data_IF_917348485303
#
_entry.id   IF_917348485303
#
_cell.length_a   1.000
_cell.length_b   1.000
_cell.length_c   1.000
_cell.angle_alpha   90.00
_cell.angle_beta   90.00
_cell.angle_gamma   90.00
#
_symmetry.space_group_name_H-M   'P 1'
#
loop_
_entity.id
_entity.type
_entity.pdbx_description
1 polymer ?
#
# COMPACT_ATOMS: atom_id res chain seq x y z
N UNK A 1 17.52 6.57 32.08
CA UNK A 1 16.44 7.48 31.77
C UNK A 1 15.95 6.95 30.57
N UNK A 2 15.27 6.16 30.36
CA UNK A 2 14.85 5.86 28.89
C UNK A 2 13.76 6.52 27.75
N UNK A 3 14.20 6.85 27.27
CA UNK A 3 13.63 8.14 26.16
C UNK A 3 12.78 7.19 25.40
N UNK A 4 11.29 7.47 25.45
CA UNK A 4 10.41 6.86 24.49
C UNK A 4 10.48 7.00 23.21
N UNK A 5 11.27 5.79 22.35
CA UNK A 5 11.10 5.57 20.97
C UNK A 5 10.51 6.26 19.95
N UNK A 6 10.25 7.34 19.42
CA UNK A 6 9.32 7.76 18.71
C UNK A 6 8.45 7.34 17.44
N UNK A 7 8.55 5.97 17.69
CA UNK A 7 7.53 5.17 16.14
C UNK A 7 6.52 4.93 16.53
N UNK A 8 5.67 4.63 17.38
CA UNK A 8 4.53 4.50 18.02
C UNK A 8 3.78 5.89 19.36
N UNK A 9 3.77 7.26 18.77
CA UNK A 9 3.32 7.91 19.77
C UNK A 9 1.68 7.64 19.67
N UNK A 10 1.32 7.06 20.77
CA UNK A 10 -0.35 7.18 20.81
C UNK A 10 -1.06 7.95 19.99
N UNK A 11 -2.39 7.83 19.61
CA UNK A 11 -3.08 8.74 18.61
C UNK A 11 -3.49 9.59 19.93
N UNK A 12 -3.93 8.86 21.16
CA UNK A 12 -4.20 9.70 22.50
C UNK A 12 -3.26 10.76 23.04
N UNK A 13 -1.88 10.27 23.33
CA UNK A 13 -0.97 11.22 23.52
C UNK A 13 -1.07 12.25 22.36
N UNK A 14 -1.03 12.16 21.12
CA UNK A 14 -1.25 13.16 20.08
C UNK A 14 -1.87 14.25 20.66
N UNK A 15 -3.50 13.70 20.59
CA UNK A 15 -4.32 14.42 21.10
C UNK A 15 -4.22 15.25 22.27
N UNK A 16 -3.60 15.04 23.57
CA UNK A 16 -3.18 15.37 24.81
C UNK A 16 -2.33 16.43 23.97
N UNK A 17 -0.72 16.49 23.49
CA UNK A 17 -0.03 17.73 23.04
C UNK A 17 -0.53 19.06 22.15
N UNK A 18 -2.16 18.00 21.35
CA UNK A 18 -2.67 19.28 20.88
C UNK A 18 -3.62 20.28 21.86
N UNK A 19 -4.36 19.53 22.86
CA UNK A 19 -5.22 20.02 23.61
C UNK A 19 -4.19 20.99 24.69
N UNK A 20 -3.06 20.37 25.44
CA UNK A 20 -2.37 20.92 26.21
C UNK A 20 -1.80 22.32 25.22
N UNK A 21 -1.49 22.38 24.17
CA UNK A 21 -0.93 23.43 23.08
C UNK A 21 -2.01 24.68 22.99
N UNK A 22 -3.35 24.58 22.57
CA UNK A 22 -4.16 25.31 21.91
C UNK A 22 -5.17 26.03 22.95
N UNK A 23 -5.36 24.87 24.27
CA UNK A 23 -6.23 25.42 25.34
C UNK A 23 -5.78 27.12 25.33
N UNK A 24 -6.94 27.75 26.28
CA UNK A 24 -6.84 29.11 26.86
C UNK A 24 -6.18 29.08 28.28
N UNK A 25 -4.92 29.46 27.78
CA UNK A 25 -3.76 29.93 28.40
C UNK A 25 -2.60 28.61 28.06
N UNK A 26 -2.40 27.86 26.67
CA UNK A 26 -1.97 27.02 26.71
C UNK A 26 -0.64 27.08 26.93
N UNK A 27 0.21 25.70 27.65
CA UNK A 27 1.80 25.51 27.27
C UNK A 27 2.61 25.78 26.58
N UNK A 28 4.13 26.10 26.85
CA UNK A 28 4.96 26.13 25.92
C UNK A 28 5.38 25.01 25.53
N UNK A 29 5.72 24.43 24.50
CA UNK A 29 6.22 22.96 23.87
C UNK A 29 6.99 22.38 24.83
N UNK A 30 8.42 22.89 25.46
CA UNK A 30 9.07 22.58 26.53
C UNK A 30 8.61 22.08 27.55
N UNK A 31 7.75 22.57 28.12
CA UNK A 31 7.21 22.42 29.31
C UNK A 31 5.71 21.01 28.95
N UNK A 32 4.98 21.27 27.41
CA UNK A 32 4.42 20.01 27.54
C UNK A 32 5.65 18.59 27.49
N UNK A 33 6.38 18.82 27.57
CA UNK A 33 7.70 17.68 26.50
C UNK A 33 8.24 16.98 28.05
N UNK A 34 8.20 17.96 29.29
CA UNK A 34 8.46 18.09 30.31
C UNK A 34 7.80 16.90 30.77
N UNK A 35 6.20 17.43 30.76
CA UNK A 35 4.69 16.80 31.61
C UNK A 35 4.92 15.44 31.30
N UNK A 36 4.84 15.62 29.90
CA UNK A 36 4.36 13.98 29.06
C UNK A 36 5.77 13.00 29.08
N UNK A 37 7.21 13.53 29.52
CA UNK A 37 7.84 12.57 29.50
C UNK A 37 9.25 12.50 27.71
N UNK A 38 8.39 13.28 27.22
CA UNK A 38 8.48 13.00 25.52
C UNK A 38 9.75 14.01 25.11
N UNK A 39 10.63 13.55 24.19
CA UNK A 39 11.15 14.77 23.31
C UNK A 39 10.85 15.83 23.07
N UNK A 40 11.42 17.36 22.52
CA UNK A 40 11.00 18.49 22.44
C UNK A 40 10.39 18.50 20.93
N UNK A 41 10.91 17.39 20.20
CA UNK A 41 11.12 17.03 18.84
C UNK A 41 10.06 16.36 18.44
N UNK A 42 9.78 15.68 19.59
CA UNK A 42 8.48 15.22 19.11
C UNK A 42 7.16 16.01 19.24
N UNK A 43 7.30 16.80 20.40
CA UNK A 43 5.51 17.70 20.30
C UNK A 43 6.03 19.03 19.42
N UNK A 44 7.21 19.06 18.77
CA UNK A 44 7.32 20.33 17.71
C UNK A 44 6.46 19.35 15.78
N UNK A 45 6.87 18.23 16.18
CA UNK A 45 6.51 17.21 14.91
C UNK A 45 4.87 17.16 15.13
N UNK A 46 4.72 16.64 16.10
CA UNK A 46 3.29 16.76 16.47
C UNK A 46 2.24 18.08 16.05
N UNK A 47 2.70 19.12 16.25
CA UNK A 47 2.37 20.28 16.11
C UNK A 47 2.32 20.80 15.17
N UNK A 48 3.46 20.80 14.32
CA UNK A 48 3.65 21.20 12.98
C UNK A 48 3.39 19.87 11.92
N UNK A 49 2.66 19.13 12.03
CA UNK A 49 1.94 18.32 11.43
C UNK A 49 0.43 18.54 11.73
N UNK A 50 -0.38 19.04 12.41
CA UNK A 50 -1.58 19.53 13.44
C UNK A 50 -1.70 20.70 12.45
N UNK A 51 -0.83 21.68 12.34
CA UNK A 51 -1.05 23.11 11.59
C UNK A 51 -1.19 22.48 10.32
N UNK A 52 -0.33 21.77 9.39
CA UNK A 52 -0.31 21.38 8.27
C UNK A 52 -1.54 20.49 8.25
N UNK A 53 -2.16 19.37 8.70
CA UNK A 53 -3.10 19.01 8.15
C UNK A 53 -4.62 20.27 8.53
N UNK A 54 -4.56 20.94 9.69
CA UNK A 54 -5.43 22.26 9.93
C UNK A 54 -5.92 23.08 9.07
N UNK A 55 -4.63 23.44 8.25
CA UNK A 55 -4.32 24.56 7.33
C UNK A 55 -4.82 23.92 6.02
N UNK A 56 -5.27 23.04 5.66
CA UNK A 56 -5.28 22.31 4.49
C UNK A 56 -3.96 21.81 3.79
N UNK A 57 -2.62 22.27 4.10
CA UNK A 57 -1.92 22.42 3.73
C UNK A 57 -1.11 20.59 3.45
N UNK A 58 -1.98 20.03 4.06
CA UNK A 58 -1.78 18.48 3.34
C UNK A 58 -3.37 17.93 3.78
N UNK A 59 -3.61 16.93 3.09
CA UNK A 59 -5.58 16.44 2.97
C UNK A 59 -5.39 15.58 4.32
N UNK A 60 -6.22 15.17 4.25
CA UNK A 60 -7.05 14.72 5.74
C UNK A 60 -6.08 13.29 6.31
N UNK A 61 -6.24 12.80 7.40
CA UNK A 61 -5.37 11.97 7.63
C UNK A 61 -5.80 10.65 7.66
N UNK A 62 -7.11 10.33 6.72
CA UNK A 62 -7.37 8.91 6.01
C UNK A 62 -7.17 8.88 4.85
N UNK A 63 -5.77 7.78 4.86
CA UNK A 63 -5.37 7.26 3.54
C UNK A 63 -4.43 8.32 3.06
N UNK A 64 -3.15 8.19 4.01
CA UNK A 64 -1.73 8.19 3.41
C UNK A 64 -1.25 6.72 2.92
N UNK A 65 -1.80 6.52 1.49
CA UNK A 65 -1.22 5.98 0.65
C UNK A 65 0.18 6.77 0.68
N UNK A 66 1.12 6.16 1.06
CA UNK A 66 2.57 6.48 0.64
C UNK A 66 3.23 5.53 -0.21
N UNK A 67 3.35 6.25 -1.43
CA UNK A 67 3.83 4.66 -2.38
C UNK A 67 4.03 5.74 -3.57
N UNK A 68 4.69 5.62 -4.18
CA UNK A 68 4.89 5.52 -6.16
C UNK A 68 3.18 5.50 -6.62
N UNK A 69 2.79 6.49 -7.49
CA UNK A 69 1.88 6.10 -7.90
C UNK A 69 1.14 5.12 -8.35
N UNK A 70 0.70 4.23 -8.30
CA UNK A 70 0.05 2.66 -8.72
C UNK A 70 0.38 3.47 -10.42
N UNK A 71 0.83 2.47 -11.53
CA UNK A 71 0.75 2.41 -12.69
C UNK A 71 -0.15 1.88 -13.25
N UNK A 72 -1.09 0.78 -12.82
CA UNK A 72 -2.63 -0.21 -12.94
C UNK A 72 -3.26 1.12 -12.23
N UNK A 73 -4.26 2.18 -12.73
CA UNK A 73 -5.26 2.74 -11.82
C UNK A 73 -6.74 1.91 -11.93
N UNK A 74 -7.37 1.80 -10.94
CA UNK A 74 -9.00 1.18 -10.80
C UNK A 74 -9.68 0.54 -11.72
N UNK A 75 -9.72 1.27 -12.56
CA UNK A 75 -10.11 1.21 -14.12
C UNK A 75 -9.10 -0.31 -15.35
N UNK A 76 -8.48 0.05 -14.73
CA UNK A 76 -7.40 -1.23 -15.74
C UNK A 76 -7.03 -2.68 -15.02
N UNK A 77 -7.03 -2.48 -13.21
CA UNK A 77 -7.58 -3.43 -12.75
C UNK A 77 -9.07 -4.33 -13.11
N UNK A 78 -9.93 -3.23 -13.20
CA UNK A 78 -11.01 -3.81 -13.20
C UNK A 78 -11.02 -4.79 -14.46
N UNK A 79 -10.39 -3.71 -15.25
CA UNK A 79 -10.09 -4.79 -16.69
C UNK A 79 -9.46 -6.02 -17.01
N UNK A 80 -8.78 -5.80 -16.47
CA UNK A 80 -8.09 -7.34 -15.94
C UNK A 80 -8.50 -8.43 -15.16
N UNK A 81 -9.43 -8.27 -14.51
CA UNK A 81 -10.61 -8.74 -13.50
C UNK A 81 -11.31 -9.16 -14.43
N UNK A 82 -12.15 -8.56 -15.53
CA UNK A 82 -12.95 -8.91 -16.50
C UNK A 82 -12.33 -10.05 -17.63
N UNK A 83 -11.28 -9.89 -17.83
CA UNK A 83 -10.41 -10.94 -18.89
C UNK A 83 -9.99 -12.45 -17.90
N UNK A 84 -9.76 -12.02 -16.50
CA UNK A 84 -9.64 -13.84 -15.81
C UNK A 84 -11.06 -13.78 -15.70
N UNK A 85 -12.08 -13.37 -16.01
CA UNK A 85 -13.60 -13.75 -15.72
C UNK A 85 -14.04 -14.59 -16.82
N UNK A 86 -13.66 -13.75 -17.97
CA UNK A 86 -14.32 -14.63 -19.27
C UNK A 86 -13.32 -15.49 -19.68
N UNK A 87 -12.02 -15.53 -19.56
CA UNK A 87 -11.05 -16.33 -19.62
C UNK A 87 -10.09 -16.96 -18.59
N UNK A 88 -10.69 -17.51 -17.63
CA UNK A 88 -10.36 -18.09 -16.66
C UNK A 88 -8.25 -18.75 -16.73
N UNK A 89 -7.95 -19.34 -17.78
CA UNK A 89 -6.52 -19.82 -18.20
C UNK A 89 -5.64 -18.51 -18.83
N UNK A 90 -6.14 -17.77 -19.15
CA UNK A 90 -5.62 -16.49 -19.86
C UNK A 90 -4.51 -15.72 -19.36
N UNK A 91 -3.14 -15.89 -19.76
CA UNK A 91 -1.66 -16.12 -19.29
C UNK A 91 -1.75 -14.11 -19.02
N UNK A 92 -0.55 -14.47 -18.48
CA UNK A 92 -0.04 -12.77 -17.82
C UNK A 92 0.52 -11.88 -18.74
N UNK A 93 0.87 -13.01 -20.03
CA UNK A 93 1.54 -12.09 -20.99
C UNK A 93 0.42 -11.79 -22.28
N UNK A 94 -0.23 -12.28 -22.42
CA UNK A 94 -1.88 -12.49 -22.78
C UNK A 94 -2.38 -10.78 -22.21
N UNK A 95 -2.57 -11.02 -21.00
CA UNK A 95 -3.19 -9.69 -19.99
C UNK A 95 -2.26 -8.83 -20.47
N UNK A 96 -1.18 -8.40 -20.65
CA UNK A 96 -0.51 -7.40 -20.99
C UNK A 96 -0.03 -7.12 -22.20
N UNK A 97 -0.63 -7.98 -23.38
CA UNK A 97 -0.60 -7.15 -24.29
C UNK A 97 -2.34 -6.31 -24.74
N UNK A 98 -3.42 -7.48 -24.15
CA UNK A 98 -4.80 -6.89 -23.87
C UNK A 98 -5.02 -5.59 -23.28
N UNK A 99 -3.92 -5.32 -22.05
CA UNK A 99 -3.20 -4.00 -21.33
C UNK A 99 -2.79 -2.67 -22.55
N UNK A 100 -1.76 -3.19 -23.12
CA UNK A 100 -1.67 -1.99 -23.98
C UNK A 100 -2.49 -2.05 -25.10
N UNK A 101 -3.32 -3.23 -25.91
CA UNK A 101 -3.95 -2.46 -26.88
C UNK A 101 -5.69 -1.82 -26.86
N UNK A 102 -5.65 -2.11 -25.37
CA UNK A 102 -7.28 -1.55 -24.87
C UNK A 102 -6.82 -0.53 -23.99
N UNK A 103 -6.37 -0.84 -23.05
CA UNK A 103 -6.10 0.60 -22.18
C UNK A 103 -5.22 1.26 -22.17
N UNK A 104 -4.18 1.22 -23.26
CA UNK A 104 -2.71 2.01 -23.84
C UNK A 104 -1.78 1.89 -22.39
N UNK A 105 -1.45 0.81 -21.82
CA UNK A 105 -1.16 0.96 -20.55
C UNK A 105 0.23 -0.44 -20.82
N UNK A 106 1.69 -0.05 -20.77
CA UNK A 106 2.73 -0.87 -20.62
C UNK A 106 3.20 -1.50 -19.02
N UNK A 107 2.26 -2.49 -18.67
CA UNK A 107 2.46 -3.01 -17.69
C UNK A 107 3.69 -4.43 -17.66
N UNK A 108 4.21 -3.98 -16.49
CA UNK A 108 5.17 -5.55 -16.47
C UNK A 108 4.20 -6.56 -15.93
N UNK A 109 4.79 -7.61 -16.25
CA UNK A 109 4.07 -9.12 -16.08
C UNK A 109 3.67 -9.44 -14.62
N UNK A 110 4.89 -8.24 -13.64
CA UNK A 110 4.73 -8.34 -11.93
C UNK A 110 3.91 -7.63 -11.72
N UNK A 111 3.86 -6.50 -12.46
CA UNK A 111 2.84 -5.68 -12.21
C UNK A 111 1.22 -6.04 -12.14
N UNK A 112 0.49 -6.45 -13.04
CA UNK A 112 -0.28 -7.44 -13.79
C UNK A 112 -0.41 -8.18 -12.20
N UNK A 113 0.57 -9.25 -11.51
CA UNK A 113 0.29 -10.44 -10.74
C UNK A 113 0.15 -9.58 -9.74
N UNK A 114 0.59 -8.49 -9.15
CA UNK A 114 0.44 -7.65 -7.86
C UNK A 114 -0.97 -7.08 -8.19
N UNK A 115 -1.16 -6.62 -8.69
CA UNK A 115 -2.53 -6.22 -9.18
C UNK A 115 -3.48 -7.10 -9.02
N UNK A 116 -3.56 -8.12 -9.68
CA UNK A 116 -4.42 -9.33 -9.37
C UNK A 116 -4.32 -10.15 -8.06
N UNK A 117 -3.30 -10.26 -7.88
CA UNK A 117 -3.23 -10.94 -5.74
C UNK A 117 -3.82 -9.93 -4.80
N UNK A 118 -3.95 -8.19 -4.86
CA UNK A 118 -4.72 -7.55 -4.51
C UNK A 118 -5.96 -7.50 -4.75
N UNK A 119 -6.34 -8.13 -5.83
CA UNK A 119 -7.89 -8.12 -5.47
C UNK A 119 -8.78 -9.76 -5.23
N UNK A 120 -7.48 -10.79 -4.44
CA UNK A 120 -7.77 -11.98 -3.87
C UNK A 120 -7.76 -13.37 -5.34
N UNK A 121 -7.05 -12.68 -6.35
CA UNK A 121 -6.76 -13.78 -7.42
C UNK A 121 -5.45 -14.47 -7.15
N UNK A 122 -5.90 -15.89 -7.46
CA UNK A 122 -4.45 -17.07 -6.88
C UNK A 122 -4.40 -17.27 -8.49
N UNK A 123 -2.99 -18.21 -8.67
CA UNK A 123 -2.54 -18.31 -9.99
C UNK A 123 -3.05 -20.05 -9.72
N UNK A 124 -3.34 -20.43 -10.41
CA UNK A 124 -3.47 -22.12 -10.48
C UNK A 124 -1.94 -22.55 -11.39
N UNK A 125 -1.21 -23.29 -10.14
CA UNK A 125 -0.05 -23.55 -10.76
C UNK A 125 -0.05 -25.12 -11.68
N UNK A 126 -0.43 -24.98 -13.04
CA UNK A 126 -0.14 -25.78 -13.94
C UNK A 126 0.99 -26.57 -13.61
N UNK A 127 1.28 -27.84 -13.06
CA UNK A 127 2.35 -28.45 -13.14
C UNK A 127 2.87 -29.30 -14.36
N UNK A 128 3.30 -28.53 -14.97
CA UNK A 128 4.00 -28.90 -16.89
C UNK A 128 3.61 -30.06 -17.33
N UNK A 129 2.35 -30.26 -17.97
CA UNK A 129 2.09 -31.12 -19.07
C UNK A 129 3.41 -32.18 -19.53
N UNK A 130 4.46 -31.20 -19.76
CA UNK A 130 6.04 -31.79 -20.28
C UNK A 130 6.63 -32.79 -19.72
N UNK A 131 6.15 -32.59 -18.29
CA UNK A 131 6.98 -33.82 -17.79
C UNK A 131 5.86 -35.14 -18.15
N UNK A 132 4.85 -34.99 -18.12
CA UNK A 132 3.65 -35.86 -18.44
C UNK A 132 3.66 -36.49 -19.03
N UNK A 133 3.93 -35.80 -21.05
CA UNK A 133 4.34 -36.21 -22.07
C UNK A 133 5.19 -36.87 -22.01
N UNK A 134 6.50 -36.18 -21.88
CA UNK A 134 7.68 -36.85 -21.82
C UNK A 134 8.18 -38.52 -21.03
N UNK A 135 7.14 -38.67 -19.79
CA UNK A 135 7.28 -39.57 -19.12
C UNK A 135 6.52 -40.76 -20.22
N UNK A 136 5.08 -40.22 -20.72
CA UNK A 136 4.44 -41.32 -20.95
C UNK A 136 4.80 -41.34 -22.65
N UNK A 137 5.66 -40.82 -23.30
CA UNK A 137 5.60 -41.19 -24.91
C UNK A 137 7.39 -42.33 -24.64
N UNK A 138 8.16 -42.20 -23.72
CA UNK A 138 8.94 -42.91 -23.52
C UNK A 138 8.71 -44.14 -23.33
N UNK A 139 7.27 -44.37 -22.27
CA UNK A 139 7.50 -45.47 -21.82
C UNK A 139 6.27 -46.41 -22.71
N UNK A 140 5.71 -46.10 -23.81
CA UNK A 140 4.81 -46.64 -24.62
C UNK A 140 5.81 -46.81 -25.79
N UNK A 141 7.02 -46.84 -25.76
CA UNK A 141 8.01 -47.51 -26.99
C UNK A 141 9.08 -48.53 -26.48
N UNK A 142 8.77 -49.50 -25.72
CA UNK A 142 9.79 -50.49 -25.17
C UNK A 142 8.55 -51.48 -24.89
#
# INVERSE_FOLDING_TARGET
>A
MTRLNHKDLSDDTKRTIIHMYYNVGGKLQPDIARDLRISLSSVERTLRRYRQDNLGLHPAPTLRVRGRPRLLKTADVDFLVGLVQRTPDIYLREMQQELSEVCDVDASLLAIWRALRGRGYTRKRVRDLTSIILIFTIQQHL
#
